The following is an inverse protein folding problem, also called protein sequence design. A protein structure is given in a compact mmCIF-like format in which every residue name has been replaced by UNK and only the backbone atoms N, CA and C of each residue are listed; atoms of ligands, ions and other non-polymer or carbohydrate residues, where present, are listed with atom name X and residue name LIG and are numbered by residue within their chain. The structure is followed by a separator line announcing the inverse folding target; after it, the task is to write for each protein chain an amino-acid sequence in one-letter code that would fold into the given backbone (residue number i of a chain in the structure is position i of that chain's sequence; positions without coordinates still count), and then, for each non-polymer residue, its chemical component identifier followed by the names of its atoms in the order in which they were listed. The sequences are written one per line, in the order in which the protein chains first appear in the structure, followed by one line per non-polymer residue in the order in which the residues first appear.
data_IF_693425931422
#
_entry.id   IF_693425931422
#
_cell.length_a   1.000
_cell.length_b   1.000
_cell.length_c   1.000
_cell.angle_alpha   90.00
_cell.angle_beta   90.00
_cell.angle_gamma   90.00
#
_symmetry.space_group_name_H-M   'P 1'
#
loop_
_entity.id
_entity.type
_entity.pdbx_description
1 polymer ?
#
# COMPACT_ATOMS: atom_id res chain seq x y z
N UNK A 1 33.09 -1.66 -9.47
CA UNK A 1 32.74 -2.86 -9.68
C UNK A 1 30.68 -3.07 -10.13
N UNK A 2 30.66 -4.02 -10.45
CA UNK A 2 28.76 -3.72 -10.54
C UNK A 2 28.76 -4.23 -8.96
N UNK A 3 27.46 -3.75 -8.25
CA UNK A 3 26.73 -4.55 -7.07
C UNK A 3 26.32 -5.49 -7.27
N UNK A 4 26.18 -6.17 -6.47
CA UNK A 4 25.28 -7.63 -6.35
C UNK A 4 23.73 -7.68 -6.61
N UNK A 5 23.50 -8.30 -7.71
CA UNK A 5 22.07 -7.90 -8.45
C UNK A 5 20.58 -8.18 -7.25
N UNK A 6 19.99 -7.35 -7.11
CA UNK A 6 19.12 -6.95 -6.79
C UNK A 6 18.12 -8.35 -5.80
N UNK A 7 17.74 -9.03 -6.77
CA UNK A 7 16.95 -10.93 -6.75
C UNK A 7 18.15 -11.58 -5.60
N UNK A 8 19.34 -11.44 -5.94
CA UNK A 8 20.16 -12.25 -5.11
C UNK A 8 20.36 -11.58 -3.36
N UNK A 9 20.54 -10.48 -3.75
CA UNK A 9 19.46 -9.94 -2.17
C UNK A 9 18.72 -10.45 -1.44
N UNK A 10 17.53 -10.61 -2.28
CA UNK A 10 16.18 -11.23 -1.39
C UNK A 10 16.39 -12.77 -1.27
N UNK A 11 16.90 -13.25 -2.08
CA UNK A 11 17.05 -14.96 -1.84
C UNK A 11 18.11 -14.82 -0.69
N UNK A 12 19.55 -14.06 -0.61
CA UNK A 12 20.19 -14.16 0.58
C UNK A 12 19.18 -13.56 2.11
N UNK A 13 18.59 -12.74 1.63
CA UNK A 13 17.43 -12.16 2.86
C UNK A 13 16.43 -12.90 3.75
N UNK A 14 16.18 -13.75 2.66
CA UNK A 14 15.32 -15.03 2.82
C UNK A 14 15.47 -16.27 3.18
N UNK A 15 17.49 -16.39 3.56
CA UNK A 15 17.65 -17.44 3.71
C UNK A 15 18.38 -18.51 2.47
N UNK A 16 18.18 -18.51 1.88
CA UNK A 16 17.94 -19.11 0.21
C UNK A 16 19.37 -19.31 -0.26
N UNK A 17 20.60 -19.32 0.49
CA UNK A 17 22.23 -19.17 0.08
C UNK A 17 22.33 -20.49 -0.79
N UNK A 18 22.64 -20.56 -1.95
CA UNK A 18 22.96 -21.31 -2.80
C UNK A 18 24.57 -22.02 -2.53
N UNK A 19 25.24 -23.10 -3.18
CA UNK A 19 26.73 -23.43 -3.71
C UNK A 19 27.38 -22.56 -4.49
N UNK A 20 28.23 -21.55 -4.20
CA UNK A 20 28.86 -20.31 -5.00
C UNK A 20 28.88 -19.21 -4.59
N UNK A 21 28.26 -19.11 -3.45
CA UNK A 21 27.70 -17.48 -2.97
C UNK A 21 29.28 -16.93 -2.26
N UNK A 22 30.29 -17.40 -2.12
CA UNK A 22 31.45 -16.86 -1.75
C UNK A 22 32.18 -15.83 -2.29
N UNK A 23 31.80 -15.38 -3.87
CA UNK A 23 31.99 -14.51 -4.17
C UNK A 23 31.18 -12.54 -3.90
N UNK A 24 29.46 -13.60 -3.74
CA UNK A 24 28.85 -12.61 -3.52
C UNK A 24 28.85 -12.03 -1.90
N UNK A 25 29.11 -13.05 -0.94
CA UNK A 25 30.29 -13.13 0.64
C UNK A 25 31.18 -11.97 0.54
N UNK A 26 32.55 -12.42 0.04
CA UNK A 26 32.93 -11.95 -0.40
C UNK A 26 32.67 -9.71 -0.96
N UNK A 27 31.88 -9.64 -1.58
CA UNK A 27 31.63 -8.58 -2.27
C UNK A 27 30.86 -7.42 -0.84
N UNK A 28 30.07 -8.78 0.01
CA UNK A 28 29.09 -7.66 0.98
C UNK A 28 30.35 -7.47 1.70
N UNK A 29 31.55 -8.56 2.05
CA UNK A 29 32.14 -7.91 3.65
C UNK A 29 33.00 -6.15 3.09
N UNK A 30 32.90 -6.18 1.82
CA UNK A 30 33.58 -5.23 1.24
C UNK A 30 32.99 -3.56 0.62
N UNK A 31 31.63 -4.14 0.53
CA UNK A 31 30.66 -2.91 -0.14
C UNK A 31 29.43 -2.57 1.14
N UNK A 32 29.58 -1.54 1.32
CA UNK A 32 28.50 -1.07 2.33
C UNK A 32 27.38 -0.75 1.78
N UNK A 33 26.66 -0.44 0.71
CA UNK A 33 25.33 -0.20 0.29
C UNK A 33 25.07 -1.38 0.14
N UNK A 34 25.61 -2.41 -0.71
CA UNK A 34 25.14 -4.10 -0.56
C UNK A 34 24.90 -4.45 0.63
N UNK A 35 25.22 -4.32 1.96
CA UNK A 35 24.79 -4.39 3.21
C UNK A 35 23.99 -3.82 3.84
N UNK A 36 24.07 -2.62 3.39
CA UNK A 36 22.60 -1.51 4.09
C UNK A 36 21.51 -1.82 3.23
N UNK A 37 21.65 -2.33 1.84
CA UNK A 37 20.28 -3.10 0.98
C UNK A 37 19.72 -4.73 1.44
N UNK A 38 20.76 -5.54 2.12
CA UNK A 38 20.62 -6.57 2.55
C UNK A 38 19.87 -6.48 3.71
N UNK A 39 20.41 -5.56 4.57
CA UNK A 39 19.93 -5.56 5.98
C UNK A 39 18.43 -4.45 5.65
N UNK A 40 17.98 -4.18 4.61
CA UNK A 40 16.83 -3.49 4.91
C UNK A 40 15.81 -4.52 3.94
N UNK A 41 15.83 -5.69 3.38
CA UNK A 41 15.01 -6.42 3.26
C UNK A 41 15.31 -7.62 4.11
N UNK A 42 15.95 -8.37 5.09
CA UNK A 42 16.39 -8.84 6.24
C UNK A 42 15.26 -8.32 7.29
N UNK A 43 15.32 -6.93 7.39
CA UNK A 43 14.23 -6.09 8.49
C UNK A 43 12.97 -6.46 8.11
N UNK A 44 12.59 -6.64 6.49
CA UNK A 44 11.36 -6.87 6.07
C UNK A 44 10.48 -8.42 6.47
N UNK A 45 11.97 -9.36 6.17
CA UNK A 45 11.66 -10.61 6.40
C UNK A 45 11.62 -10.85 7.59
N UNK A 46 12.12 -10.53 9.00
CA UNK A 46 11.99 -10.59 10.11
C UNK A 46 10.60 -10.08 10.30
N UNK A 47 10.33 -9.00 10.21
CA UNK A 47 8.96 -8.53 10.49
C UNK A 47 7.59 -9.66 10.03
N UNK A 48 8.02 -9.92 8.89
CA UNK A 48 6.76 -11.05 7.85
C UNK A 48 6.75 -12.00 9.09
N UNK A 49 8.23 -12.73 9.26
CA UNK A 49 8.12 -14.12 9.95
C UNK A 49 7.62 -13.55 12.17
N UNK A 50 7.54 -12.63 12.71
CA UNK A 50 7.34 -12.08 13.23
C UNK A 50 5.81 -11.88 13.54
N UNK A 51 5.41 -11.56 12.66
CA UNK A 51 4.03 -11.08 12.36
C UNK A 51 3.06 -12.68 13.08
N UNK A 52 1.96 -11.92 13.88
CA UNK A 52 0.92 -12.66 14.89
C UNK A 52 -0.10 -12.48 13.39
N UNK A 53 -1.29 -13.52 14.31
CA UNK A 53 -2.56 -13.74 13.71
C UNK A 53 -3.19 -12.41 13.96
N UNK A 54 -3.24 -11.35 14.76
CA UNK A 54 -3.72 -10.13 15.24
C UNK A 54 -3.24 -9.11 13.78
N UNK A 55 -2.15 -9.51 13.34
CA UNK A 55 -1.56 -8.81 12.11
C UNK A 55 -1.82 -9.30 10.98
N UNK A 56 -2.54 -10.12 10.70
CA UNK A 56 -3.27 -10.54 9.76
C UNK A 56 -4.20 -10.08 9.20
N UNK A 57 -4.57 -9.69 7.35
CA UNK A 57 -5.98 -9.01 7.32
C UNK A 57 -6.98 -10.26 7.66
N UNK A 58 -8.25 -9.56 7.72
CA UNK A 58 -9.69 -10.17 8.36
C UNK A 58 -9.22 -11.57 7.02
N UNK A 59 -10.11 -12.67 7.62
CA UNK A 59 -10.30 -13.82 6.06
C UNK A 59 -11.08 -13.45 4.84
N UNK A 60 -11.11 -13.32 4.04
CA UNK A 60 -12.06 -13.25 3.16
C UNK A 60 -13.08 -13.94 3.50
N UNK A 61 -14.36 -13.38 2.99
CA UNK A 61 -15.89 -13.86 2.96
C UNK A 61 -15.69 -15.14 1.66
N UNK A 62 -16.52 -16.00 2.06
CA UNK A 62 -16.46 -17.33 1.25
C UNK A 62 -17.18 -17.27 0.06
N UNK A 63 -18.04 -16.53 -0.20
CA UNK A 63 -18.10 -15.83 -1.65
C UNK A 63 -17.02 -15.39 -2.53
N UNK A 64 -15.99 -15.14 -1.83
CA UNK A 64 -15.08 -14.20 -2.65
C UNK A 64 -14.19 -15.74 -3.15
N UNK A 65 -13.89 -16.95 -2.15
CA UNK A 65 -13.09 -18.18 -2.96
C UNK A 65 -14.05 -18.62 -3.92
N UNK A 66 -15.05 -18.45 -3.61
CA UNK A 66 -16.29 -19.45 -4.75
C UNK A 66 -16.15 -18.45 -5.59
N UNK A 67 -15.93 -17.31 -5.85
CA UNK A 67 -15.73 -16.71 -7.35
C UNK A 67 -14.65 -17.01 -7.86
N UNK A 68 -13.34 -16.86 -7.05
CA UNK A 68 -11.64 -17.69 -7.35
C UNK A 68 -12.15 -18.97 -8.01
N UNK A 69 -13.07 -19.91 -7.56
CA UNK A 69 -12.73 -21.11 -7.98
C UNK A 69 -13.78 -21.18 -9.13
N UNK A 70 -14.52 -20.82 -9.27
CA UNK A 70 -15.25 -20.28 -10.96
C UNK A 70 -14.66 -19.95 -11.52
N UNK A 71 -14.18 -18.89 -11.69
CA UNK A 71 -13.41 -18.06 -11.89
C UNK A 71 -11.88 -19.05 -13.16
N UNK A 72 -11.27 -19.68 -11.75
CA UNK A 72 -10.27 -20.61 -12.40
C UNK A 72 -10.53 -21.82 -13.71
N UNK A 73 -11.96 -22.28 -13.00
CA UNK A 73 -12.70 -23.33 -13.74
C UNK A 73 -13.65 -23.00 -15.01
N UNK A 74 -14.06 -21.81 -14.89
CA UNK A 74 -14.07 -21.29 -16.36
C UNK A 74 -13.06 -20.49 -17.10
N UNK A 75 -12.19 -20.59 -16.47
CA UNK A 75 -10.71 -20.00 -17.41
C UNK A 75 -10.32 -20.98 -18.86
N UNK A 76 -10.34 -20.41 -19.81
CA UNK A 76 -9.88 -21.30 -21.03
C UNK A 76 -8.52 -21.24 -21.19
N UNK A 77 -8.34 -23.05 -21.53
CA UNK A 77 -7.13 -23.53 -21.47
C UNK A 77 -5.71 -22.75 -22.53
N UNK A 78 -6.01 -21.12 -22.56
CA UNK A 78 -5.16 -20.15 -23.21
C UNK A 78 -4.28 -19.25 -22.09
N UNK A 79 -3.23 -18.99 -22.79
CA UNK A 79 -2.58 -18.18 -22.02
C UNK A 79 -3.36 -16.89 -21.62
N UNK A 80 -2.60 -16.61 -20.40
CA UNK A 80 -2.95 -15.73 -19.26
C UNK A 80 -3.67 -14.12 -20.01
N UNK A 81 -4.83 -14.33 -19.93
CA UNK A 81 -5.19 -12.73 -20.92
C UNK A 81 -4.79 -11.76 -19.53
N UNK A 82 -3.36 -10.81 -19.69
CA UNK A 82 -3.33 -9.62 -19.05
C UNK A 82 -4.36 -8.79 -18.56
N UNK A 83 -4.60 -8.93 -17.54
CA UNK A 83 -6.18 -8.30 -16.41
C UNK A 83 -5.29 -6.99 -16.21
N UNK A 84 -6.38 -5.94 -16.93
CA UNK A 84 -6.28 -3.87 -16.85
C UNK A 84 -6.83 -4.57 -15.41
N UNK A 85 -5.92 -4.70 -14.26
CA UNK A 85 -6.74 -4.20 -12.73
C UNK A 85 -7.03 -2.52 -13.09
N UNK A 86 -8.07 -2.29 -12.83
CA UNK A 86 -8.20 -1.02 -12.23
C UNK A 86 -7.26 -0.70 -11.25
N UNK A 87 -6.32 0.42 -11.44
CA UNK A 87 -5.46 1.03 -10.41
C UNK A 87 -6.62 2.14 -9.09
N UNK A 88 -6.51 0.97 -8.07
CA UNK A 88 -7.90 2.31 -7.03
C UNK A 88 -6.93 3.66 -7.05
N UNK A 89 -8.28 4.63 -7.49
CA UNK A 89 -8.15 5.82 -8.38
C UNK A 89 -7.18 6.62 -6.59
N UNK A 90 -6.13 6.73 -6.49
CA UNK A 90 -5.70 7.82 -5.75
C UNK A 90 -6.56 8.59 -5.39
N UNK A 91 -7.02 8.93 -3.64
CA UNK A 91 -7.94 9.64 -3.51
C UNK A 91 -7.67 11.25 -3.77
N UNK A 92 -8.63 11.54 -4.52
CA UNK A 92 -8.18 13.08 -5.22
C UNK A 92 -8.32 14.02 -4.45
N UNK A 93 -7.26 14.69 -3.86
CA UNK A 93 -7.29 15.94 -2.62
C UNK A 93 -8.45 16.66 -2.89
N UNK A 94 -9.72 16.85 -2.62
CA UNK A 94 -10.74 17.72 -2.72
C UNK A 94 -10.15 19.29 -2.80
N UNK A 95 -10.36 19.82 -3.74
CA UNK A 95 -9.87 21.26 -4.15
C UNK A 95 -11.08 21.72 -3.24
N UNK A 96 -11.08 22.29 -2.14
CA UNK A 96 -12.28 23.30 -1.43
C UNK A 96 -12.02 24.16 -2.04
N UNK A 97 -12.81 24.71 -3.13
CA UNK A 97 -13.41 25.76 -3.54
C UNK A 97 -14.52 26.10 -3.49
N UNK A 98 -15.26 26.59 -2.45
CA UNK A 98 -16.43 26.97 -2.03
C UNK A 98 -17.76 26.53 -3.03
N UNK A 99 -18.16 26.19 -2.66
CA UNK A 99 -19.89 26.28 -3.63
C UNK A 99 -20.53 27.16 -2.16
N UNK A 100 -20.30 28.31 -2.19
CA UNK A 100 -21.13 29.19 -1.61
C UNK A 100 -22.75 29.14 -2.45
N UNK A 101 -23.66 28.76 -1.29
CA UNK A 101 -25.15 28.76 -1.84
C UNK A 101 -25.98 30.53 -2.14
N UNK A 102 -26.23 30.33 -3.29
CA UNK A 102 -26.79 31.71 -4.02
C UNK A 102 -28.14 31.86 -3.14
N UNK A 103 -28.18 33.04 -3.15
CA UNK A 103 -29.76 33.64 -1.94
C UNK A 103 -30.80 33.67 -2.47
N UNK A 104 -31.90 33.83 -1.66
CA UNK A 104 -32.56 34.81 -2.14
C UNK A 104 -33.45 35.19 -0.54
N UNK A 105 -33.45 36.72 0.01
CA UNK A 105 -34.41 37.36 0.80
C UNK A 105 -36.04 37.10 1.52
N UNK A 106 -36.17 37.34 2.89
CA UNK A 106 -36.40 38.73 2.89
C UNK A 106 -36.72 39.03 4.59
N UNK A 107 -36.49 40.42 4.88
CA UNK A 107 -37.30 41.36 5.54
C UNK A 107 -37.67 41.05 6.84
N UNK A 108 -37.70 41.80 8.02
CA UNK A 108 -38.47 42.06 8.54
C UNK A 108 -37.65 43.25 9.66
N UNK A 109 -38.47 44.07 9.74
CA UNK A 109 -38.20 45.48 10.51
C UNK A 109 -38.55 45.32 11.75
N UNK A 110 -38.38 45.99 12.77
CA UNK A 110 -38.94 46.20 13.99
C UNK A 110 -37.42 47.44 14.73
N UNK A 111 -37.71 48.66 14.80
CA UNK A 111 -38.67 49.38 15.67
C UNK A 111 -38.09 49.43 17.00
N UNK A 112 -38.07 50.74 17.33
CA UNK A 112 -36.76 51.21 18.54
C UNK A 112 -37.94 51.64 19.61
N UNK A 113 -37.62 51.44 20.88
CA UNK A 113 -37.87 51.64 22.34
C UNK A 113 -37.07 51.29 23.45
N UNK A 114 -35.72 52.13 24.01
CA UNK A 114 -35.89 53.84 25.16
C UNK A 114 -36.69 53.39 26.13
N UNK A 115 -35.34 53.80 27.06
CA UNK A 115 -35.55 53.65 28.42
C UNK A 115 -34.58 53.12 29.39
N UNK A 116 -34.10 53.37 30.40
CA UNK A 116 -33.75 54.38 31.23
C UNK A 116 -33.76 53.49 32.51
N UNK A 117 -32.35 54.38 33.51
CA UNK A 117 -32.13 54.28 34.50
C UNK A 117 -32.48 53.69 35.42
N UNK A 118 -32.16 52.84 37.03
CA UNK A 118 -32.46 53.27 38.21
C UNK A 118 -31.41 51.67 38.75
#
# INVERSE_FOLDING_TARGET
MAHVEQARLVELALGHSAHGDESTLRHLAECGRCRDELRAMARVVAAARAADVVDLPTAPPERVWQRIVRDLSDAPAGPPRRGTAPVPGRPGRADGRGAGPRGRARRAALGAAAGGLA
#
